data_IF_481072910058
#
_entry.id   IF_481072910058
#
_cell.length_a   1.000
_cell.length_b   1.000
_cell.length_c   1.000
_cell.angle_alpha   90.00
_cell.angle_beta   90.00
_cell.angle_gamma   90.00
#
_symmetry.space_group_name_H-M   'P 1'
#
loop_
_entity.id
_entity.type
_entity.pdbx_description
1 polymer ?
#
# COMPACT_ATOMS: atom_id res chain seq x y z
N UNK A 1 20.37 8.64 -4.22
CA UNK A 1 19.43 7.80 -4.35
C UNK A 1 18.93 6.21 -4.95
N UNK A 2 20.08 5.55 -5.38
CA UNK A 2 20.12 4.36 -5.00
C UNK A 2 19.98 3.47 -3.79
N UNK A 3 20.69 3.97 -2.83
CA UNK A 3 20.70 3.69 -1.37
C UNK A 3 19.03 3.85 -1.18
N UNK A 4 18.03 4.97 -1.56
CA UNK A 4 16.76 4.70 -1.00
C UNK A 4 15.86 3.72 -1.71
N UNK A 5 16.33 2.73 -3.19
CA UNK A 5 15.96 2.34 -3.92
C UNK A 5 16.27 0.72 -3.30
N UNK A 6 17.17 0.60 -2.44
CA UNK A 6 17.68 -0.62 -1.47
C UNK A 6 17.14 -0.56 -1.07
N UNK A 7 16.59 0.61 0.39
CA UNK A 7 16.07 0.69 1.49
C UNK A 7 15.02 -0.07 1.01
N UNK A 8 13.74 0.59 0.22
CA UNK A 8 12.70 0.12 -0.14
C UNK A 8 12.60 -1.16 -0.58
N UNK A 9 13.88 -1.75 -1.15
CA UNK A 9 13.59 -2.92 -1.37
C UNK A 9 13.75 -4.24 -0.15
N UNK A 10 14.91 -3.63 0.22
CA UNK A 10 14.81 -5.04 1.91
C UNK A 10 13.96 -4.63 3.33
N UNK A 11 13.23 -3.41 2.98
CA UNK A 11 12.00 -3.61 3.81
C UNK A 11 10.30 -4.04 3.30
N UNK A 12 10.65 -3.80 2.37
CA UNK A 12 9.59 -4.90 1.78
C UNK A 12 9.51 -6.18 1.62
N UNK A 13 11.02 -7.04 1.82
CA UNK A 13 11.51 -8.11 1.73
C UNK A 13 11.20 -8.62 3.21
N UNK A 14 11.76 -7.89 4.12
CA UNK A 14 11.67 -7.72 5.70
C UNK A 14 10.11 -8.55 5.89
N UNK A 15 9.41 -7.36 5.47
CA UNK A 15 8.28 -7.12 6.05
C UNK A 15 7.39 -8.52 5.67
N UNK A 16 7.58 -8.75 4.36
CA UNK A 16 7.17 -9.98 3.83
C UNK A 16 7.30 -11.06 4.51
N UNK A 17 8.57 -11.31 4.98
CA UNK A 17 9.07 -12.73 5.77
C UNK A 17 8.22 -12.59 7.41
N UNK A 18 8.31 -11.24 7.65
CA UNK A 18 7.55 -11.27 8.84
C UNK A 18 5.97 -11.93 8.97
N UNK A 19 5.58 -11.03 8.50
CA UNK A 19 4.04 -11.37 7.42
C UNK A 19 3.44 -13.04 7.20
N UNK A 20 4.35 -13.47 6.80
CA UNK A 20 4.92 -15.02 6.81
C UNK A 20 5.06 -15.59 7.91
N UNK A 21 5.34 -15.62 8.66
CA UNK A 21 5.85 -16.08 10.15
C UNK A 21 4.36 -16.10 10.99
N UNK A 22 3.39 -15.07 10.54
CA UNK A 22 2.21 -15.47 11.16
C UNK A 22 1.98 -16.88 11.30
N UNK A 23 1.32 -17.46 12.50
CA UNK A 23 1.18 -18.91 12.33
C UNK A 23 -0.48 -18.38 12.69
N UNK A 24 -1.17 -17.74 13.18
CA UNK A 24 -2.71 -17.89 13.07
C UNK A 24 -3.35 -17.02 11.82
N UNK A 25 -4.40 -17.39 10.99
CA UNK A 25 -5.07 -16.50 10.43
C UNK A 25 -5.84 -15.54 11.22
N UNK A 26 -5.86 -15.59 12.63
CA UNK A 26 -6.32 -14.60 12.88
C UNK A 26 -5.42 -13.32 14.08
N UNK A 27 -3.86 -13.64 13.31
CA UNK A 27 -2.90 -12.67 13.89
C UNK A 27 -2.89 -12.10 12.61
N UNK A 28 -2.62 -10.43 12.91
CA UNK A 28 -2.19 -9.60 11.79
C UNK A 28 -1.15 -8.78 13.10
N UNK A 29 -0.68 -7.83 12.34
CA UNK A 29 0.37 -6.43 12.92
C UNK A 29 0.28 -5.30 12.43
N UNK A 30 0.17 -4.35 13.07
CA UNK A 30 -0.33 -2.83 13.71
C UNK A 30 0.88 -2.32 12.57
N UNK A 31 0.62 -1.53 12.23
CA UNK A 31 1.25 -0.68 11.16
C UNK A 31 2.92 0.02 12.22
N UNK A 32 2.47 -0.01 13.98
CA UNK A 32 3.38 0.53 15.00
C UNK A 32 4.29 -0.75 15.28
N UNK A 33 4.01 -1.58 15.06
CA UNK A 33 4.44 -3.35 15.11
C UNK A 33 5.50 -3.20 14.52
N UNK A 34 4.77 -3.43 12.49
CA UNK A 34 5.86 -3.37 11.75
C UNK A 34 6.97 -2.15 11.77
N UNK A 35 7.07 -1.20 12.13
CA UNK A 35 8.14 0.26 12.24
C UNK A 35 8.48 -0.11 13.48
N UNK A 36 8.12 -0.97 14.37
CA UNK A 36 9.93 -1.04 15.86
C UNK A 36 10.53 -2.47 15.59
N UNK A 37 9.64 -3.13 14.15
CA UNK A 37 10.22 -4.50 13.79
C UNK A 37 11.40 -3.88 12.92
N UNK A 38 10.85 -2.85 11.71
CA UNK A 38 11.61 -2.44 10.89
C UNK A 38 13.09 -1.81 11.62
N UNK A 39 12.86 -0.95 12.45
CA UNK A 39 13.74 -0.30 13.71
C UNK A 39 14.97 -0.88 14.30
N UNK A 40 14.08 -2.27 14.76
CA UNK A 40 15.46 -3.29 15.33
C UNK A 40 16.26 -3.95 14.75
N UNK A 41 15.18 -4.25 13.45
CA UNK A 41 16.17 -4.53 12.00
C UNK A 41 17.14 -4.12 11.54
N UNK A 42 17.21 -2.30 11.91
CA UNK A 42 17.43 -1.69 10.73
C UNK A 42 18.92 -1.38 11.66
N UNK A 43 19.09 -1.21 12.85
CA UNK A 43 19.86 -1.01 14.03
C UNK A 43 20.58 -2.25 14.06
N UNK A 44 20.03 -3.48 14.57
CA UNK A 44 20.93 -4.81 14.77
C UNK A 44 21.73 -5.23 14.01
N UNK A 45 20.70 -5.23 12.47
CA UNK A 45 21.30 -5.92 11.42
C UNK A 45 22.37 -5.30 10.42
N UNK A 46 21.66 -3.83 10.35
CA UNK A 46 22.59 -2.95 9.11
C UNK A 46 23.14 -1.77 9.42
N UNK A 47 23.05 -1.44 10.99
CA UNK A 47 24.04 -0.56 11.88
C UNK A 47 23.21 0.51 11.61
N UNK A 48 21.93 0.55 10.79
CA UNK A 48 21.37 2.30 10.65
C UNK A 48 20.80 2.75 11.60
N UNK A 49 20.92 3.91 11.85
CA UNK A 49 20.36 4.85 12.96
C UNK A 49 19.33 5.41 12.29
N UNK A 50 18.08 4.51 11.88
CA UNK A 50 16.82 5.21 11.39
C UNK A 50 16.58 6.15 12.84
N UNK A 51 15.71 7.30 12.29
CA UNK A 51 14.49 7.91 13.17
C UNK A 51 13.30 7.05 13.48
N UNK A 52 12.41 7.01 14.12
CA UNK A 52 11.28 6.39 13.98
C UNK A 52 10.47 6.95 12.96
N UNK A 53 10.32 8.62 12.47
CA UNK A 53 9.33 9.03 11.11
C UNK A 53 9.89 8.19 9.96
N UNK A 54 11.49 8.32 9.79
CA UNK A 54 11.87 7.47 8.65
C UNK A 54 11.43 6.23 8.41
N UNK A 55 11.58 5.22 9.74
CA UNK A 55 11.31 3.71 9.76
C UNK A 55 9.41 3.58 9.33
N UNK A 56 9.33 4.42 9.65
CA UNK A 56 7.37 4.87 9.51
C UNK A 56 7.30 4.65 8.14
N UNK A 57 7.82 5.86 7.50
CA UNK A 57 7.45 6.39 6.06
C UNK A 57 8.06 5.12 5.38
N UNK A 58 9.42 4.29 5.22
CA UNK A 58 9.47 3.11 4.95
C UNK A 58 8.67 2.24 5.04
N UNK A 59 8.10 1.66 6.22
CA UNK A 59 7.02 0.84 6.37
C UNK A 59 5.88 0.71 5.69
N UNK A 60 5.33 2.59 5.08
CA UNK A 60 3.94 2.72 4.41
C UNK A 60 4.65 2.42 3.01
N UNK A 61 5.84 2.61 2.68
CA UNK A 61 5.96 2.44 1.35
C UNK A 61 6.24 0.91 0.85
N UNK A 62 6.82 0.21 1.61
CA UNK A 62 6.89 -0.95 1.54
C UNK A 62 5.05 -1.72 1.42
N UNK A 63 4.57 -1.44 2.44
CA UNK A 63 3.31 -1.97 2.21
C UNK A 63 2.53 -1.38 0.67
N UNK A 64 2.37 0.02 0.58
CA UNK A 64 1.99 0.47 -0.70
C UNK A 64 2.57 -1.02 -1.74
N UNK A 65 3.79 -0.96 -1.98
CA UNK A 65 4.54 -1.94 -2.68
C UNK A 65 4.00 -3.42 -2.81
N UNK A 66 3.73 -3.66 -1.67
CA UNK A 66 3.58 -5.23 -1.42
C UNK A 66 1.94 -5.19 -1.46
N UNK A 67 1.03 -4.49 -1.53
CA UNK A 67 -0.07 -4.31 -2.05
C UNK A 67 -0.68 -4.77 -3.59
N UNK A 68 0.23 -4.88 -4.18
CA UNK A 68 0.11 -4.85 -5.84
C UNK A 68 1.47 -5.87 -6.44
N UNK A 69 1.83 -6.83 -5.31
CA UNK A 69 3.05 -7.86 -5.89
C UNK A 69 1.84 -9.36 -5.65
N UNK A 70 2.47 -10.10 -5.98
CA UNK A 70 1.96 -11.70 -6.26
C UNK A 70 0.96 -12.09 -4.87
N UNK A 71 2.06 -11.42 -3.88
CA UNK A 71 0.81 -11.92 -2.71
C UNK A 71 0.88 -10.78 -1.50
N UNK A 72 -0.64 -10.70 -1.94
CA UNK A 72 -0.69 -9.11 -1.65
C UNK A 72 -1.00 -9.16 0.01
N UNK A 73 -0.40 -7.96 0.71
CA UNK A 73 -0.78 -7.72 2.25
C UNK A 73 -1.99 -7.12 2.04
N UNK A 74 -2.79 -6.89 3.01
CA UNK A 74 -4.73 -6.67 3.51
C UNK A 74 -4.39 -6.32 5.05
N UNK A 75 -5.28 -5.42 4.65
CA UNK A 75 -5.66 -4.42 5.96
C UNK A 75 -6.74 -6.29 6.64
N UNK A 76 -6.47 -6.30 8.03
CA UNK A 76 -7.47 -7.45 8.37
C UNK A 76 -7.23 -7.16 10.01
N UNK A 77 -8.66 -6.71 10.56
CA UNK A 77 -8.64 -6.26 11.69
C UNK A 77 -8.21 -5.35 12.42
N UNK A 78 -7.33 -5.10 13.43
CA UNK A 78 -6.20 -4.12 13.59
C UNK A 78 -5.07 -3.49 13.08
N UNK A 79 -4.72 -4.58 11.81
CA UNK A 79 -3.42 -4.53 11.46
C UNK A 79 -3.02 -4.98 9.57
N UNK A 80 -2.49 -5.77 9.50
CA UNK A 80 -2.02 -6.40 8.13
C UNK A 80 -1.43 -7.63 8.35
N UNK A 81 -1.84 -8.48 7.38
CA UNK A 81 -2.15 -9.75 6.95
C UNK A 81 -1.57 -9.95 5.70
N UNK A 82 -0.59 -11.04 4.96
CA UNK A 82 -0.80 -11.50 3.84
C UNK A 82 -2.43 -12.09 3.20
N UNK A 83 -2.46 -11.62 2.68
CA UNK A 83 -3.77 -12.40 1.76
C UNK A 83 -4.08 -13.80 1.96
N UNK A 84 -3.45 -15.05 1.95
CA UNK A 84 -2.84 -15.94 1.61
C UNK A 84 -3.16 -16.22 3.18
N UNK A 85 -3.04 -15.49 4.01
CA UNK A 85 -2.92 -16.11 5.32
C UNK A 85 -4.22 -15.79 6.17
N UNK A 86 -5.34 -15.14 5.34
CA UNK A 86 -6.38 -14.01 5.88
C UNK A 86 -7.82 -15.20 5.46
N UNK A 87 -8.51 -14.94 6.47
CA UNK A 87 -9.74 -15.95 6.27
C UNK A 87 -10.57 -15.36 4.85
N UNK A 88 -11.75 -16.17 4.41
CA UNK A 88 -12.27 -16.14 3.51
C UNK A 88 -13.04 -14.69 3.44
N UNK A 89 -13.59 -14.47 4.56
CA UNK A 89 -14.55 -13.13 4.88
C UNK A 89 -13.61 -11.85 5.07
N UNK A 90 -12.15 -12.12 5.85
CA UNK A 90 -11.65 -10.68 5.45
C UNK A 90 -10.89 -10.58 3.61
N UNK A 91 -9.98 -11.66 3.27
CA UNK A 91 -9.99 -11.06 2.09
C UNK A 91 -11.51 -10.54 0.80
N UNK A 92 -12.32 -11.06 1.31
CA UNK A 92 -13.79 -10.33 0.42
C UNK A 92 -13.71 -8.92 0.92
N UNK A 93 -13.76 -8.62 2.48
CA UNK A 93 -13.66 -7.43 3.04
C UNK A 93 -12.45 -6.52 1.99
N UNK A 94 -11.59 -7.00 1.97
CA UNK A 94 -10.16 -5.87 1.80
C UNK A 94 -10.28 -5.81 0.01
N UNK A 95 -11.19 -6.67 -0.43
CA UNK A 95 -11.31 -6.82 -2.11
C UNK A 95 -12.96 -5.79 -2.00
N UNK A 96 -13.90 -6.14 -1.80
CA UNK A 96 -14.62 -4.73 -1.63
C UNK A 96 -14.01 -3.14 -1.39
N UNK A 97 -13.01 -3.43 -0.35
CA UNK A 97 -13.24 -1.88 0.04
C UNK A 97 -12.08 -1.31 -1.14
N UNK A 98 -11.62 -1.86 -1.90
CA UNK A 98 -10.43 -1.53 -2.43
C UNK A 98 -11.54 -1.42 -4.12
N UNK A 99 -12.10 -1.91 -4.19
CA UNK A 99 -13.26 -1.39 -5.30
C UNK A 99 -14.31 -0.54 -5.36
N UNK A 100 -14.56 0.18 -3.60
CA UNK A 100 -14.79 1.18 -3.43
C UNK A 100 -14.04 2.41 -3.46
N UNK A 101 -12.85 1.83 -3.22
CA UNK A 101 -11.43 3.32 -3.47
C UNK A 101 -11.60 3.47 -4.73
N UNK A 102 -11.45 2.28 -5.99
CA UNK A 102 -11.74 2.42 -7.18
C UNK A 102 -12.74 3.64 -7.73
N UNK A 103 -13.71 2.98 -7.02
CA UNK A 103 -15.19 3.70 -7.53
C UNK A 103 -15.26 5.25 -7.31
N UNK A 104 -14.66 5.39 -6.04
CA UNK A 104 -14.57 7.16 -5.88
C UNK A 104 -13.49 7.68 -6.97
N UNK A 105 -12.39 7.20 -6.82
CA UNK A 105 -10.94 7.87 -7.95
C UNK A 105 -11.65 7.66 -9.07
N UNK A 106 -12.71 6.84 -10.10
CA UNK A 106 -13.34 6.98 -11.38
C UNK A 106 -14.16 8.16 -11.02
N UNK A 107 -14.98 8.35 -9.61
CA UNK A 107 -16.00 9.40 -9.97
C UNK A 107 -14.96 10.62 -9.85
N UNK A 108 -13.93 10.51 -9.16
CA UNK A 108 -13.20 12.20 -8.83
C UNK A 108 -12.75 12.50 -10.13
N UNK A 109 -12.03 11.76 -10.79
CA UNK A 109 -11.62 11.58 -12.49
C UNK A 109 -12.58 12.12 -13.66
N UNK A 110 -13.50 11.66 -13.67
CA UNK A 110 -14.79 12.37 -13.90
C UNK A 110 -15.10 13.91 -13.93
N UNK A 111 -15.54 13.84 -12.50
CA UNK A 111 -15.51 15.00 -12.04
C UNK A 111 -14.64 16.08 -12.31
N UNK A 112 -13.22 15.66 -12.46
CA UNK A 112 -11.62 16.62 -12.61
C UNK A 112 -12.18 16.68 -14.53
N UNK A 113 -12.43 16.11 -15.12
CA UNK A 113 -12.80 16.29 -16.52
C UNK A 113 -14.00 16.87 -16.65
N UNK A 114 -15.06 17.07 -16.17
CA UNK A 114 -15.77 17.90 -16.39
C UNK A 114 -15.84 19.56 -16.32
N UNK A 115 -15.00 19.59 -14.98
CA UNK A 115 -14.21 21.30 -15.16
C UNK A 115 -14.04 21.78 -16.49
N UNK A 116 -14.44 22.73 -16.78
CA UNK A 116 -14.71 23.90 -18.15
C UNK A 116 -13.70 25.24 -17.83
N UNK A 117 -12.56 24.80 -18.21
CA UNK A 117 -11.78 26.49 -17.95
C UNK A 117 -12.14 27.78 -19.15
N UNK A 118 -12.35 28.67 -19.02
CA UNK A 118 -12.67 29.98 -20.19
C UNK A 118 -11.41 29.60 -21.12
N UNK A 119 -12.67 29.65 -22.52
CA UNK A 119 -11.46 29.14 -23.44
C UNK A 119 -11.36 27.97 -24.08
N UNK A 120 -11.95 27.01 -23.32
CA UNK A 120 -11.53 25.60 -23.44
C UNK A 120 -12.94 25.23 -24.49
N UNK A 121 -12.05 24.22 -25.76
CA UNK A 121 -12.99 24.02 -26.47
C UNK A 121 -14.41 22.99 -26.12
N UNK A 122 -15.11 23.36 -25.99
CA UNK A 122 -16.35 22.41 -25.54
C UNK A 122 -15.79 20.98 -26.07
N UNK A 123 -15.80 20.62 -27.54
CA UNK A 123 -15.38 19.42 -28.23
C UNK A 123 -14.84 18.11 -26.93
N UNK A 124 -13.47 19.24 -26.65
CA UNK A 124 -12.81 17.96 -25.67
C UNK A 124 -13.53 17.67 -24.22
N UNK A 125 -14.42 18.17 -23.80
CA UNK A 125 -15.39 17.84 -22.81
C UNK A 125 -16.70 16.76 -23.30
N UNK A 126 -16.76 16.92 -24.51
CA UNK A 126 -18.08 16.21 -24.97
C UNK A 126 -17.23 14.62 -25.49
N UNK A 127 -16.30 15.02 -26.08
CA UNK A 127 -15.95 14.06 -27.07
C UNK A 127 -14.24 13.71 -26.50
N UNK A 128 -14.06 12.67 -25.17
CA UNK A 128 -13.14 12.58 -24.10
C UNK A 128 -12.26 11.49 -25.64
N UNK A 129 -11.04 12.09 -25.73
CA UNK A 129 -10.12 11.51 -26.53
C UNK A 129 -9.72 10.41 -26.17
N UNK A 130 -10.80 9.60 -26.93
CA UNK A 130 -10.15 8.31 -27.11
C UNK A 130 -9.18 8.22 -27.63
N UNK A 131 -7.68 7.84 -26.66
CA UNK A 131 -6.64 7.03 -27.50
C UNK A 131 -6.71 5.75 -27.83
N UNK A 132 -6.65 5.57 -28.61
CA UNK A 132 -5.98 4.36 -29.22
C UNK A 132 -4.95 4.14 -29.41
#
# INVERSE_FOLDING_TARGET
MHQRSDDNAWVALFLLAELSGLWSCTTSLTRDELTERVLDHSFASLGLCWKRATAARRVREALEQLLQGEEPVISAGHGYKLASRATPAERERAAQLAERQATRLFAKARKIRAVTLPGEPVERRLFPRVTV
#
